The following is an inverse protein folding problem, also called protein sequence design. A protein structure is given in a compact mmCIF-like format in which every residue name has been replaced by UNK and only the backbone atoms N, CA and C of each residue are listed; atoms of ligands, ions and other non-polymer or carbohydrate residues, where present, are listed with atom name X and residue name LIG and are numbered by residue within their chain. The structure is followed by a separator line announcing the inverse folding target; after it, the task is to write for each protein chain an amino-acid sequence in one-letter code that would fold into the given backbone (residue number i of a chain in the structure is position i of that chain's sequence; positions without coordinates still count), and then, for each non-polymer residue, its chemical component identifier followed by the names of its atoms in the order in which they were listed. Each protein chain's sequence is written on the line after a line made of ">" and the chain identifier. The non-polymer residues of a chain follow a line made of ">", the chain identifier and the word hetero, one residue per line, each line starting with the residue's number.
data_IF_211714152079
#
_entry.id   IF_211714152079
#
_cell.length_a   1.000
_cell.length_b   1.000
_cell.length_c   1.000
_cell.angle_alpha   90.00
_cell.angle_beta   90.00
_cell.angle_gamma   90.00
#
_symmetry.space_group_name_H-M   'P 1'
#
loop_
_entity.id
_entity.type
_entity.pdbx_description
1 polymer ?
#
# COMPACT_ATOMS: atom_id res chain seq x y z
N UNK A 1 -18.18 -2.63 10.63
CA UNK A 1 -17.33 -1.53 10.33
C UNK A 1 -16.20 -2.18 9.34
N UNK A 2 -15.83 -1.58 8.28
CA UNK A 2 -15.05 -1.49 7.55
C UNK A 2 -13.51 -2.01 8.03
N UNK A 3 -12.91 -3.06 8.06
CA UNK A 3 -11.66 -3.85 8.55
C UNK A 3 -10.82 -2.76 8.53
N UNK A 4 -10.44 -2.79 7.18
CA UNK A 4 -9.19 -1.76 6.89
C UNK A 4 -8.99 -1.48 5.18
N UNK A 5 -8.00 -0.62 4.69
CA UNK A 5 -8.15 -0.30 3.03
C UNK A 5 -6.98 -1.41 2.29
N UNK A 6 -7.12 -1.52 1.25
CA UNK A 6 -5.75 -1.98 0.04
C UNK A 6 -5.38 -0.91 -0.70
N UNK A 7 -3.84 -0.01 -0.50
CA UNK A 7 -3.23 0.65 -0.83
C UNK A 7 -3.15 0.02 -2.11
N UNK A 8 -3.46 0.51 -3.20
CA UNK A 8 -2.48 0.58 -4.51
C UNK A 8 -1.70 1.73 -5.43
N UNK A 9 -1.41 1.37 -6.16
CA UNK A 9 -0.49 2.56 -6.62
C UNK A 9 -0.46 2.71 -8.52
N UNK A 10 -0.36 3.86 -8.90
CA UNK A 10 -0.49 3.53 -10.16
C UNK A 10 0.78 3.31 -10.71
N UNK A 11 1.80 3.15 -9.90
CA UNK A 11 3.16 2.67 -10.39
C UNK A 11 4.14 2.17 -9.16
N UNK A 12 5.21 1.79 -9.55
CA UNK A 12 6.33 1.32 -8.40
C UNK A 12 6.64 3.11 -8.00
N UNK A 13 7.49 3.07 -7.30
CA UNK A 13 7.60 4.45 -6.52
C UNK A 13 6.93 5.49 -6.77
N UNK A 14 5.96 5.44 -6.45
CA UNK A 14 4.89 6.26 -6.36
C UNK A 14 4.37 7.16 -5.20
N UNK A 15 4.96 6.54 -3.89
CA UNK A 15 5.12 6.97 -2.29
C UNK A 15 3.74 6.31 -1.74
N UNK A 16 3.21 4.77 -1.93
CA UNK A 16 2.34 3.70 -1.68
C UNK A 16 2.83 3.92 -0.47
N UNK A 17 4.23 3.46 0.38
CA UNK A 17 4.65 3.13 1.78
C UNK A 17 4.17 4.49 2.38
N UNK A 18 4.72 5.43 2.03
CA UNK A 18 4.39 6.87 2.71
C UNK A 18 2.90 7.20 2.94
N UNK A 19 1.88 7.34 2.09
CA UNK A 19 0.66 6.90 1.93
C UNK A 19 0.00 6.03 2.96
N UNK A 20 0.52 4.68 3.30
CA UNK A 20 0.39 3.80 3.98
C UNK A 20 0.39 3.88 5.54
N UNK A 21 1.69 4.69 5.70
CA UNK A 21 2.36 4.59 7.19
C UNK A 21 1.38 6.40 7.49
N UNK A 22 0.86 7.30 6.71
CA UNK A 22 0.21 8.53 6.63
C UNK A 22 -1.23 7.84 7.25
N UNK A 23 -1.53 7.47 6.40
CA UNK A 23 -3.10 6.89 7.14
C UNK A 23 -3.23 5.73 8.07
N UNK A 24 -2.23 5.08 8.37
CA UNK A 24 -1.64 4.04 10.00
C UNK A 24 -1.87 5.79 10.79
N UNK A 25 -0.69 6.53 10.52
CA UNK A 25 -0.82 7.50 11.22
C UNK A 25 -2.73 8.21 11.80
N UNK A 26 -3.08 8.25 10.62
CA UNK A 26 -4.02 9.54 10.58
C UNK A 26 -5.65 8.36 11.38
N UNK A 27 -5.25 7.03 11.62
CA UNK A 27 -6.22 6.74 12.31
C UNK A 27 -5.80 6.60 13.66
N UNK A 28 -5.05 6.37 13.91
CA UNK A 28 -4.18 5.74 14.73
C UNK A 28 -4.65 7.22 16.09
N UNK A 29 -4.90 8.46 15.52
CA UNK A 29 -5.24 9.90 15.96
C UNK A 29 -6.39 10.06 15.96
N UNK A 30 -7.50 9.25 15.78
CA UNK A 30 -8.68 8.70 16.23
C UNK A 30 -8.99 7.57 17.00
N UNK A 31 -7.79 7.34 17.65
CA UNK A 31 -8.23 6.34 18.77
C UNK A 31 -8.27 5.06 18.27
N UNK A 32 -8.27 4.61 17.00
CA UNK A 32 -8.13 3.30 16.10
C UNK A 32 -6.38 2.79 16.69
N UNK A 33 -6.72 1.36 16.93
CA UNK A 33 -5.91 -0.13 16.58
C UNK A 33 -5.53 -0.24 15.44
N UNK A 34 -4.54 0.15 14.61
CA UNK A 34 -3.80 0.42 13.64
C UNK A 34 -2.92 -1.03 13.28
N UNK A 35 -2.85 -1.79 12.27
CA UNK A 35 -1.70 -2.52 12.00
C UNK A 35 -1.76 -2.57 10.58
N UNK A 36 -0.29 -2.49 10.01
CA UNK A 36 -0.15 -2.63 8.67
C UNK A 36 0.14 -3.93 7.78
N UNK A 37 0.14 -4.42 6.67
CA UNK A 37 0.59 -6.11 6.49
C UNK A 37 1.15 -5.28 5.04
N UNK A 38 2.25 -5.60 4.33
CA UNK A 38 2.85 -5.78 3.41
C UNK A 38 2.63 -7.06 2.68
N UNK A 39 1.49 -7.77 1.83
CA UNK A 39 1.54 -9.13 2.22
C UNK A 39 2.50 -9.58 0.97
N UNK A 40 3.40 -9.02 -0.25
CA UNK A 40 4.13 -9.40 -0.77
C UNK A 40 5.39 -8.80 -1.16
N UNK A 41 6.07 -8.84 -0.85
CA UNK A 41 7.54 -7.77 -1.28
C UNK A 41 8.64 -8.24 -1.93
N UNK A 42 9.66 -7.91 -2.97
CA UNK A 42 10.70 -7.97 -3.68
C UNK A 42 11.30 -7.08 -3.40
N UNK A 43 13.11 -7.77 -3.61
CA UNK A 43 14.17 -6.08 -3.24
C UNK A 43 14.46 -6.93 -1.62
N UNK A 44 13.96 -8.06 -1.13
CA UNK A 44 14.27 -7.60 0.19
C UNK A 44 15.69 -8.26 0.78
N UNK A 45 16.19 -7.56 1.47
CA UNK A 45 17.55 -7.82 2.73
C UNK A 45 17.52 -8.84 3.23
N UNK A 46 18.65 -9.77 3.49
CA UNK A 46 19.12 -10.33 4.33
C UNK A 46 19.70 -9.43 6.17
N UNK A 47 18.46 -9.80 7.22
CA UNK A 47 18.85 -9.25 8.58
C UNK A 47 19.32 -10.08 9.24
N UNK A 48 19.80 -9.71 10.45
CA UNK A 48 20.20 -10.77 11.42
C UNK A 48 19.53 -10.63 12.82
N UNK A 49 18.27 -9.71 12.93
CA UNK A 49 17.72 -8.83 13.86
C UNK A 49 16.07 -9.64 14.01
N UNK A 50 16.12 -11.28 13.98
CA UNK A 50 15.10 -12.18 14.14
C UNK A 50 14.91 -12.34 15.36
N UNK A 51 13.58 -11.75 16.32
CA UNK A 51 13.08 -12.37 17.66
C UNK A 51 13.18 -13.89 17.65
N UNK A 52 13.40 -14.51 16.86
CA UNK A 52 13.66 -16.06 17.00
C UNK A 52 15.30 -16.18 16.71
N UNK A 53 15.99 -15.41 16.28
CA UNK A 53 17.49 -16.17 16.22
C UNK A 53 17.38 -16.97 14.70
N UNK A 54 18.78 -16.47 13.78
CA UNK A 54 18.45 -16.99 12.55
C UNK A 54 18.59 -15.17 11.65
N UNK A 55 19.08 -15.46 10.16
CA UNK A 55 18.78 -14.77 8.89
C UNK A 55 17.19 -14.78 8.66
N UNK A 56 16.86 -13.81 8.44
CA UNK A 56 15.41 -13.59 7.56
C UNK A 56 15.65 -12.36 6.09
N UNK A 57 15.02 -12.78 5.44
CA UNK A 57 14.84 -11.58 4.48
C UNK A 57 13.61 -10.76 5.21
N UNK A 58 13.96 -9.41 4.72
CA UNK A 58 13.30 -8.59 5.32
C UNK A 58 13.04 -7.16 4.02
N UNK A 59 12.19 -6.35 4.16
CA UNK A 59 11.56 -5.31 3.46
C UNK A 59 11.29 -4.15 4.14
N UNK A 60 11.96 -2.91 3.50
CA UNK A 60 11.94 -1.77 4.42
C UNK A 60 10.57 -0.85 4.36
N UNK A 61 9.30 -1.05 3.06
CA UNK A 61 8.41 -0.92 3.44
C UNK A 61 7.10 -1.83 4.89
N UNK A 62 8.27 -3.37 5.12
CA UNK A 62 7.09 -3.68 5.68
C UNK A 62 7.75 -3.63 7.35
N UNK A 63 9.11 -3.42 7.58
CA UNK A 63 9.74 -2.62 8.40
C UNK A 63 9.10 -1.41 9.45
N UNK A 64 8.75 -0.47 8.23
CA UNK A 64 8.12 1.06 8.78
C UNK A 64 6.64 0.47 8.96
N UNK A 65 6.41 -0.24 8.32
CA UNK A 65 4.58 -0.88 9.16
C UNK A 65 4.66 -1.27 10.55
N UNK A 66 5.85 -2.04 10.51
CA UNK A 66 5.55 -2.31 12.07
C UNK A 66 5.84 -1.40 12.65
N UNK A 67 6.41 -1.10 12.75
CA UNK A 67 7.45 0.10 13.37
C UNK A 67 6.00 1.11 14.09
N UNK A 68 5.26 1.60 12.78
CA UNK A 68 4.41 2.59 13.04
C UNK A 68 3.05 2.14 13.38
N UNK A 69 2.84 0.61 13.52
CA UNK A 69 2.26 -0.12 14.23
C UNK A 69 1.28 0.47 15.44
N UNK A 70 0.14 -0.11 15.71
CA UNK A 70 -0.76 0.22 17.21
C UNK A 70 -0.17 -0.84 18.19
N UNK A 71 -0.22 -1.78 17.30
CA UNK A 71 0.74 -3.71 18.16
C UNK A 71 1.30 -3.33 17.33
N UNK A 72 2.74 -4.07 18.21
CA UNK A 72 3.91 -5.46 17.70
C UNK A 72 3.21 -6.37 16.92
N UNK A 73 3.54 -6.85 15.68
CA UNK A 73 3.10 -8.25 15.26
C UNK A 73 3.94 -8.63 14.78
N UNK A 74 4.40 -9.82 14.13
CA UNK A 74 5.38 -10.61 14.03
C UNK A 74 5.61 -10.15 12.22
N UNK A 75 7.00 -10.75 12.29
CA UNK A 75 7.17 -9.70 11.18
C UNK A 75 6.13 -10.82 9.49
N UNK A 76 6.41 -12.16 10.19
CA UNK A 76 5.66 -13.25 9.10
C UNK A 76 4.03 -12.96 8.66
N UNK A 77 3.77 -12.12 9.62
CA UNK A 77 2.09 -11.96 9.32
C UNK A 77 2.00 -10.68 8.99
N UNK A 78 2.91 -9.81 8.85
CA UNK A 78 2.90 -8.44 8.16
C UNK A 78 3.60 -8.38 6.83
N UNK A 79 4.54 -9.82 6.47
CA UNK A 79 4.96 -9.58 4.92
C UNK A 79 5.27 -11.56 4.77
N UNK A 80 4.25 -11.71 4.55
CA UNK A 80 4.32 -13.87 4.52
C UNK A 80 5.00 -13.87 3.52
N UNK A 81 5.53 -12.67 2.16
CA UNK A 81 6.25 -13.11 1.22
C UNK A 81 7.40 -12.50 0.69
N UNK A 82 8.48 -12.73 1.09
CA UNK A 82 9.51 -11.83 1.16
C UNK A 82 10.43 -12.50 0.53
N UNK A 83 11.05 -11.73 -1.19
CA UNK A 83 12.15 -11.98 -2.18
C UNK A 83 12.76 -11.43 -2.03
N UNK A 84 14.14 -11.99 -2.34
CA UNK A 84 15.37 -11.19 -2.55
C UNK A 84 15.77 -10.46 -3.50
N UNK A 85 15.22 -10.73 -4.79
CA UNK A 85 15.44 -10.88 -5.80
C UNK A 85 14.56 -9.36 -6.25
N UNK A 86 14.49 -8.01 -6.66
CA UNK A 86 14.25 -6.74 -6.87
C UNK A 86 13.86 -6.46 -8.54
N UNK A 87 12.83 -7.58 -8.55
CA UNK A 87 11.88 -7.79 -9.66
C UNK A 87 10.70 -8.50 -9.47
N UNK A 88 9.44 -8.04 -10.23
CA UNK A 88 8.35 -8.63 -10.23
C UNK A 88 8.35 -9.95 -9.67
N UNK A 89 7.17 -9.70 -8.72
CA UNK A 89 7.07 -11.33 -7.36
C UNK A 89 6.96 -12.56 -7.89
N UNK A 90 6.19 -12.74 -9.05
CA UNK A 90 5.40 -13.93 -10.20
C UNK A 90 7.22 -14.73 -10.23
N UNK A 91 8.20 -13.74 -10.87
CA UNK A 91 9.60 -13.98 -11.50
C UNK A 91 10.37 -14.35 -9.85
N UNK A 92 10.46 -13.60 -8.93
CA UNK A 92 11.00 -13.91 -7.92
C UNK A 92 10.92 -14.74 -7.17
N UNK A 93 9.34 -15.47 -6.96
CA UNK A 93 8.83 -16.21 -6.03
C UNK A 93 8.71 -17.67 -7.33
N UNK A 94 9.28 -17.94 -8.33
CA UNK A 94 9.00 -18.84 -9.11
C UNK A 94 8.69 -20.16 -8.11
N UNK A 95 10.17 -20.34 -7.31
CA UNK A 95 10.32 -21.57 -6.24
C UNK A 95 9.23 -21.56 -5.12
N UNK A 96 9.04 -20.37 -4.71
CA UNK A 96 8.01 -20.57 -3.66
C UNK A 96 6.62 -19.18 -3.94
N UNK A 97 5.85 -19.57 -5.43
CA UNK A 97 4.68 -18.59 -5.61
C UNK A 97 3.78 -18.70 -4.18
N UNK A 98 3.29 -16.82 -4.81
CA UNK A 98 2.24 -16.15 -3.55
C UNK A 98 0.79 -17.09 -3.70
N UNK A 99 0.33 -17.35 -2.62
CA UNK A 99 -0.47 -18.64 -1.98
C UNK A 99 -1.18 -17.72 -1.60
N UNK A 100 -2.34 -17.26 -1.79
CA UNK A 100 -3.43 -16.29 -1.33
C UNK A 100 -4.21 -16.78 0.11
N UNK A 101 -4.31 -18.38 0.35
CA UNK A 101 -4.73 -18.71 1.41
C UNK A 101 -3.65 -18.46 2.04
N UNK A 102 -2.20 -18.03 2.53
CA UNK A 102 -1.47 -17.86 3.57
C UNK A 102 -1.59 -16.08 3.60
N UNK A 103 -2.04 -15.72 2.71
CA UNK A 103 -2.18 -13.88 2.88
C UNK A 103 -3.65 -13.85 3.72
N UNK A 104 -4.58 -14.65 3.27
CA UNK A 104 -6.12 -14.27 4.15
C UNK A 104 -6.06 -14.66 5.23
N UNK A 105 -4.98 -16.25 5.85
CA UNK A 105 -4.87 -16.62 7.24
C UNK A 105 -4.22 -15.45 8.30
N UNK A 106 -3.20 -14.84 7.68
CA UNK A 106 -2.06 -13.70 8.08
C UNK A 106 -3.53 -12.43 8.19
N UNK A 107 -4.30 -12.11 7.16
CA UNK A 107 -4.63 -11.13 7.51
C UNK A 107 -5.38 -11.02 8.33
N UNK A 108 -6.58 -12.26 8.47
CA UNK A 108 -6.87 -13.01 9.59
C UNK A 108 -6.70 -12.41 11.19
N UNK A 109 -5.69 -12.78 11.10
CA UNK A 109 -4.93 -12.74 12.20
C UNK A 109 -4.50 -11.68 12.60
N UNK A 110 -4.10 -10.64 12.16
CA UNK A 110 -4.01 -9.33 11.92
C UNK A 110 -5.40 -8.30 12.07
N UNK A 111 -6.78 -8.27 11.47
CA UNK A 111 -7.59 -8.33 11.97
C UNK A 111 -8.19 -8.50 12.69
N UNK A 112 -8.13 -9.57 13.63
CA UNK A 112 -8.52 -10.03 15.01
C UNK A 112 -8.23 -9.40 15.92
N UNK A 113 -6.94 -8.84 16.00
CA UNK A 113 -6.13 -7.72 16.68
C UNK A 113 -6.25 -6.19 16.92
N UNK A 114 -6.86 -5.80 15.43
CA UNK A 114 -6.92 -4.28 15.42
C UNK A 114 -8.04 -4.33 14.93
N UNK A 115 -8.50 -2.85 14.91
CA UNK A 115 -9.75 -1.98 14.58
C UNK A 115 -9.52 -2.14 12.58
N UNK A 116 -8.14 -1.63 12.45
CA UNK A 116 -7.99 -1.39 11.13
C UNK A 116 -6.71 -2.35 10.53
N UNK A 117 -6.86 -2.57 9.44
CA UNK A 117 -5.44 -2.92 8.62
C UNK A 117 -5.31 -2.26 7.39
N UNK A 118 -4.33 -1.65 7.51
CA UNK A 118 -3.72 -1.13 5.84
C UNK A 118 -2.72 -2.28 5.26
N UNK A 119 -3.28 -2.40 3.72
CA UNK A 119 -2.92 -3.84 3.28
C UNK A 119 -2.14 -2.92 1.97
N UNK A 120 -1.04 -2.93 2.32
CA UNK A 120 0.05 -2.51 1.04
C UNK A 120 0.23 -3.59 0.02
N UNK A 121 -0.46 -3.30 -1.15
CA UNK A 121 0.29 -3.87 -2.61
C UNK A 121 1.41 -4.19 -3.05
N UNK A 122 2.36 -4.80 -4.06
CA UNK A 122 3.12 -4.64 -4.55
C UNK A 122 2.66 -4.02 -6.00
N UNK A 123 3.86 -2.94 -6.50
CA UNK A 123 4.25 -2.69 -7.46
C UNK A 123 2.41 -1.59 -8.19
N UNK A 124 2.27 -1.81 -9.24
CA UNK A 124 0.79 -1.60 -9.78
C UNK A 124 -0.33 -2.84 -9.72
N UNK A 125 -2.08 -1.58 -9.73
CA UNK A 125 -2.88 -2.94 -9.95
C UNK A 125 -2.87 -4.55 -10.54
N UNK A 126 -2.09 -3.88 -11.77
CA UNK A 126 -2.06 -6.08 -12.48
C UNK A 126 -1.03 -6.04 -12.53
N UNK A 127 0.33 -5.78 -10.78
CA UNK A 127 1.84 -6.18 -10.77
C UNK A 127 1.21 -8.18 -11.01
N UNK A 128 1.86 -8.81 -11.66
CA UNK A 128 1.47 -9.94 -11.28
C UNK A 128 2.03 -11.03 -9.66
N UNK A 129 1.59 -12.00 -9.37
CA UNK A 129 1.88 -12.22 -7.84
C UNK A 129 3.03 -13.93 -8.13
N UNK A 130 2.09 -14.12 -9.16
CA UNK A 130 1.94 -15.44 -9.57
C UNK A 130 1.42 -16.11 -10.78
N UNK A 131 1.55 -16.99 -11.95
CA UNK A 131 1.23 -17.63 -12.92
C UNK A 131 -0.26 -17.02 -13.31
N UNK A 132 -1.30 -16.69 -12.55
CA UNK A 132 -2.89 -16.44 -12.99
C UNK A 132 -3.25 -15.29 -12.27
N UNK A 133 -2.65 -14.39 -11.04
CA UNK A 133 -2.99 -13.78 -10.33
C UNK A 133 -2.28 -13.04 -10.32
N UNK A 134 -2.68 -11.42 -9.63
CA UNK A 134 -2.43 -10.32 -10.01
C UNK A 134 -2.66 -9.23 -8.37
N UNK A 135 -1.84 -8.59 -8.81
CA UNK A 135 -2.39 -7.25 -7.19
C UNK A 135 -4.04 -7.01 -7.08
N UNK A 136 -4.60 -6.53 -8.40
CA UNK A 136 -5.84 -6.63 -8.09
C UNK A 136 -6.99 -7.82 -7.70
N UNK A 137 -6.41 -9.23 -8.13
CA UNK A 137 -6.98 -10.30 -7.41
C UNK A 137 -6.68 -10.44 -6.28
N UNK A 138 -5.28 -10.03 -5.41
CA UNK A 138 -5.58 -10.27 -4.14
C UNK A 138 -6.06 -9.37 -3.29
N UNK A 139 -6.58 -7.99 -4.02
CA UNK A 139 -7.38 -6.78 -3.26
C UNK A 139 -8.76 -7.83 -3.05
N UNK A 140 -9.44 -8.04 -4.20
CA UNK A 140 -10.17 -8.92 -4.19
C UNK A 140 -10.34 -10.02 -3.31
N UNK A 141 -9.70 -11.05 -3.07
CA UNK A 141 -9.68 -11.70 -2.36
C UNK A 141 -9.70 -11.30 -0.66
N UNK A 142 -9.19 -10.46 -0.62
CA UNK A 142 -9.30 -9.46 0.64
C UNK A 142 -10.45 -8.80 1.00
N UNK A 143 -11.09 -8.62 -0.05
CA UNK A 143 -12.41 -7.80 -0.10
C UNK A 143 -12.70 -6.41 0.64
N UNK A 144 -11.41 -5.77 0.53
CA UNK A 144 -11.04 -4.47 0.86
C UNK A 144 -11.82 -3.40 -0.10
N UNK A 145 -12.38 -2.05 1.03
CA UNK A 145 -11.95 -0.91 -0.06
C UNK A 145 -10.65 -0.46 -0.63
N UNK A 146 -10.51 -0.01 -2.11
CA UNK A 146 -9.46 0.32 -2.54
C UNK A 146 -8.66 1.99 -2.43
N UNK A 147 -7.53 2.43 -1.48
CA UNK A 147 -7.33 3.66 -1.93
C UNK A 147 -6.12 3.55 -3.03
N UNK A 148 -6.45 4.11 -4.20
CA UNK A 148 -5.20 4.76 -5.17
C UNK A 148 -3.92 5.50 -4.52
N UNK A 149 -2.52 5.20 -4.57
CA UNK A 149 -2.36 6.22 -4.72
C UNK A 149 -1.56 6.54 -6.29
N UNK A 150 -1.72 7.85 -6.10
CA UNK A 150 -0.80 8.75 -7.52
C UNK A 150 0.35 9.23 -7.15
N UNK A 151 1.46 8.68 -8.22
CA UNK A 151 2.32 9.46 -7.96
C UNK A 151 2.28 10.86 -9.25
N UNK A 152 2.50 12.09 -8.73
CA UNK A 152 2.36 13.24 -9.07
C UNK A 152 3.81 13.87 -9.89
N UNK A 153 3.41 13.11 -11.35
CA UNK A 153 4.80 12.82 -12.31
C UNK A 153 4.05 13.29 -13.74
N UNK A 154 5.04 13.80 -14.79
CA UNK A 154 4.73 13.63 -15.93
C UNK A 154 4.11 12.44 -16.69
N UNK A 155 2.84 11.91 -17.40
CA UNK A 155 2.46 10.78 -17.22
C UNK A 155 1.20 10.71 -16.51
N UNK A 156 1.11 10.74 -15.11
CA UNK A 156 0.08 10.54 -13.94
C UNK A 156 -1.09 10.46 -14.12
N UNK A 157 -1.59 10.96 -14.95
CA UNK A 157 -3.19 11.55 -15.53
C UNK A 157 -3.74 10.08 -16.17
N UNK A 158 -2.54 9.49 -17.48
CA UNK A 158 -2.81 8.30 -17.92
C UNK A 158 -3.01 7.55 -17.00
N UNK A 159 -1.83 6.82 -16.10
CA UNK A 159 -1.60 6.19 -15.22
C UNK A 159 -2.82 5.78 -14.41
N UNK A 160 -3.45 7.73 -13.92
CA UNK A 160 -4.45 6.99 -12.82
C UNK A 160 -5.71 6.86 -13.26
N UNK A 161 -5.92 7.40 -14.80
CA UNK A 161 -7.33 7.22 -15.26
C UNK A 161 -7.22 5.55 -15.41
N UNK A 162 -6.26 4.69 -15.89
CA UNK A 162 -6.18 3.48 -16.60
C UNK A 162 -6.62 2.49 -15.23
N UNK A 163 -5.67 2.88 -14.21
CA UNK A 163 -5.63 1.67 -12.91
C UNK A 163 -6.95 2.00 -12.13
N UNK A 164 -7.35 3.64 -12.36
CA UNK A 164 -8.90 4.00 -11.81
C UNK A 164 -10.18 2.93 -12.70
N UNK A 165 -9.84 3.00 -13.89
CA UNK A 165 -10.71 2.46 -14.78
C UNK A 165 -10.83 0.78 -14.39
N UNK A 166 -9.37 0.41 -14.15
CA UNK A 166 -9.58 -1.43 -13.25
C UNK A 166 -9.95 -1.42 -12.18
N UNK A 167 -10.01 -0.88 -11.23
CA UNK A 167 -10.13 -0.69 -9.92
C UNK A 167 -11.62 -0.96 -10.30
N UNK A 168 -12.31 0.09 -10.81
CA UNK A 168 -13.30 -0.37 -10.51
C UNK A 168 -14.34 -1.55 -11.95
N UNK A 169 -13.53 -1.88 -12.44
CA UNK A 169 -14.08 -3.28 -13.56
C UNK A 169 -13.81 -4.13 -12.60
N UNK A 170 -12.93 -4.04 -11.39
CA UNK A 170 -12.77 -5.20 -10.48
C UNK A 170 -14.23 -5.62 -9.61
N UNK A 171 -14.93 -4.66 -9.52
CA UNK A 171 -16.11 -4.73 -8.39
C UNK A 171 -15.96 -4.39 -7.28
N UNK A 172 -14.66 -4.06 -6.77
CA UNK A 172 -14.38 -2.95 -5.77
C UNK A 172 -14.47 -1.63 -5.59
N UNK A 173 -15.26 -1.21 -4.41
CA UNK A 173 -15.05 0.07 -3.78
C UNK A 173 -14.27 0.95 -4.13
N UNK A 174 -13.65 1.86 -4.76
CA UNK A 174 -12.28 2.78 -4.99
C UNK A 174 -12.83 3.66 -3.21
N UNK A 175 -12.01 3.73 -2.29
CA UNK A 175 -12.73 4.60 -0.83
C UNK A 175 -12.17 5.78 -1.76
N UNK A 176 -11.29 5.81 -2.10
CA UNK A 176 -10.33 7.43 -2.89
C UNK A 176 -9.24 7.48 -3.03
N UNK A 177 -8.32 8.29 -3.38
CA UNK A 177 -7.19 8.29 -3.82
C UNK A 177 -6.30 9.28 -3.20
N UNK A 178 -4.70 9.42 -3.05
CA UNK A 178 -4.26 9.84 -2.60
C UNK A 178 -2.97 10.54 -3.64
N UNK A 179 -2.78 11.71 -3.82
CA UNK A 179 -1.49 12.45 -4.86
C UNK A 179 -0.38 12.80 -3.81
N UNK A 180 0.39 12.20 -4.13
CA UNK A 180 1.63 12.14 -4.09
C UNK A 180 2.97 12.73 -4.54
N UNK A 181 3.49 14.22 -4.21
CA UNK A 181 4.38 15.05 -5.30
C UNK A 181 5.87 13.79 -5.50
N UNK A 182 6.24 13.19 -5.92
CA UNK A 182 7.18 12.40 -6.17
C UNK A 182 8.44 13.02 -6.74
N UNK A 183 8.34 14.18 -7.05
CA UNK A 183 9.30 15.16 -7.38
C UNK A 183 8.72 16.57 -6.86
N UNK A 184 10.05 17.28 -6.23
CA UNK A 184 9.62 18.73 -5.81
C UNK A 184 9.44 19.66 -6.95
N UNK A 185 10.09 19.78 -8.00
CA UNK A 185 10.20 20.32 -9.17
C UNK A 185 9.26 20.60 -10.10
N UNK A 186 8.52 19.39 -9.96
CA UNK A 186 7.36 19.26 -11.21
C UNK A 186 6.32 20.79 -11.42
N UNK A 187 6.46 21.52 -12.72
CA UNK A 187 5.73 22.05 -13.55
C UNK A 187 4.28 21.97 -13.30
N UNK A 188 3.33 22.64 -13.12
CA UNK A 188 1.96 22.86 -13.14
C UNK A 188 1.41 21.66 -12.03
N UNK A 189 1.98 20.98 -11.28
CA UNK A 189 1.58 20.17 -9.85
C UNK A 189 0.20 20.10 -9.86
N UNK A 190 -0.55 21.57 -10.03
CA UNK A 190 -2.06 21.62 -9.06
C UNK A 190 -2.49 21.35 -9.84
N UNK A 191 -2.17 22.03 -11.60
CA UNK A 191 -3.34 22.03 -12.64
C UNK A 191 -3.47 19.95 -12.71
N UNK A 192 -2.35 19.54 -13.17
CA UNK A 192 -2.41 18.01 -12.79
C UNK A 192 -3.30 17.20 -11.81
N UNK A 193 -3.43 17.99 -10.61
CA UNK A 193 -4.10 17.53 -9.38
C UNK A 193 -5.71 17.69 -10.10
N UNK A 194 -5.74 19.05 -10.19
CA UNK A 194 -7.49 19.54 -10.30
C UNK A 194 -7.61 18.67 -11.51
N UNK A 195 -6.90 18.21 -12.69
CA UNK A 195 -7.14 17.18 -13.98
C UNK A 195 -7.62 15.71 -13.22
N UNK A 196 -7.21 15.28 -12.08
CA UNK A 196 -7.13 13.94 -11.62
C UNK A 196 -8.54 14.57 -11.05
N UNK A 197 -8.50 15.56 -10.17
CA UNK A 197 -10.06 15.82 -9.54
C UNK A 197 -11.23 15.58 -10.02
N UNK A 198 -10.93 16.08 -11.91
CA UNK A 198 -12.47 16.03 -12.05
C UNK A 198 -12.70 14.71 -13.40
N UNK A 199 -11.26 14.16 -13.45
CA UNK A 199 -11.53 12.57 -14.05
C UNK A 199 -11.74 11.54 -13.26
N UNK A 200 -11.56 12.02 -11.94
CA UNK A 200 -11.62 10.43 -10.91
C UNK A 200 -12.99 10.86 -10.31
N UNK A 201 -14.22 10.19 -10.07
CA UNK A 201 -15.10 10.06 -9.48
C UNK A 201 -15.33 9.53 -7.85
N UNK A 202 -13.80 8.94 -7.47
CA UNK A 202 -13.34 8.51 -6.13
C UNK A 202 -13.03 9.91 -5.42
N UNK A 203 -13.08 10.28 -4.50
CA UNK A 203 -12.75 11.96 -3.73
C UNK A 203 -10.97 11.56 -3.42
N UNK A 204 -10.43 12.66 -3.90
CA UNK A 204 -9.15 13.04 -2.78
C UNK A 204 -9.13 12.93 -1.77
N UNK A 205 -8.54 12.26 -1.01
CA UNK A 205 -8.27 12.17 0.25
C UNK A 205 -6.96 12.73 0.94
N UNK A 206 -6.17 13.31 0.24
CA UNK A 206 -5.28 14.36 0.65
C UNK A 206 -4.34 14.54 -0.65
N UNK A 207 -3.36 15.11 -0.28
CA UNK A 207 -2.28 15.46 -0.81
C UNK A 207 -0.79 15.36 -0.27
N UNK A 208 -0.36 14.51 -0.28
CA UNK A 208 1.11 14.54 0.18
C UNK A 208 2.22 15.48 -0.39
N UNK A 209 2.77 16.27 0.35
CA UNK A 209 4.03 17.41 -0.47
C UNK A 209 5.20 16.15 0.02
N UNK A 210 6.51 16.59 -1.52
CA UNK A 210 7.72 16.78 -1.73
C UNK A 210 8.38 16.70 -0.26
N UNK A 211 8.67 15.89 0.04
CA UNK A 211 9.74 16.25 1.57
C UNK A 211 11.17 14.90 1.39
N UNK A 212 12.13 15.48 1.81
CA UNK A 212 13.29 14.52 1.73
C UNK A 212 13.19 14.16 3.30
N UNK A 213 12.25 14.47 4.17
CA UNK A 213 12.37 13.23 5.58
C UNK A 213 10.84 13.04 5.63
N UNK A 214 10.96 12.01 6.16
CA UNK A 214 9.40 11.93 6.50
C UNK A 214 8.73 11.47 7.74
N UNK A 215 8.27 12.80 7.69
CA UNK A 215 7.09 13.11 9.22
C UNK A 215 5.55 12.83 9.04
N UNK A 216 5.55 11.53 9.97
CA UNK A 216 4.64 10.66 8.99
C UNK A 216 3.56 11.47 10.04
N UNK A 217 3.54 11.88 10.51
CA UNK A 217 2.53 12.96 11.46
C UNK A 217 1.79 13.95 10.95
N UNK A 218 2.96 14.60 10.29
CA UNK A 218 2.83 15.95 9.44
C UNK A 218 1.95 15.32 8.03
N UNK A 219 2.42 14.55 7.59
CA UNK A 219 1.37 13.63 6.45
C UNK A 219 0.44 13.14 6.74
N UNK A 220 -0.15 12.80 8.03
CA UNK A 220 -1.25 12.23 8.42
C UNK A 220 -2.43 13.71 8.38
N UNK A 221 -1.97 14.82 8.64
CA UNK A 221 -2.61 16.08 9.13
C UNK A 221 -2.86 16.64 7.47
N UNK A 222 -2.46 16.18 5.96
CA UNK A 222 -2.78 16.13 5.01
C UNK A 222 -3.89 15.04 4.55
N UNK A 223 -4.53 14.87 5.57
CA UNK A 223 -5.67 13.15 4.85
C UNK A 223 -6.75 13.77 5.47
N UNK A 224 -7.72 13.89 4.45
CA UNK A 224 -9.07 13.72 5.55
C UNK A 224 -9.82 12.83 4.75
N UNK A 225 -10.60 11.42 5.33
CA UNK A 225 -11.32 10.80 5.26
C UNK A 225 -12.88 10.45 5.72
N UNK A 226 -13.74 10.65 4.64
CA UNK A 226 -15.13 10.91 4.88
C UNK A 226 -15.35 9.22 5.38
N UNK A 227 -15.93 9.02 6.49
CA UNK A 227 -16.17 7.49 6.90
C UNK A 227 -18.18 7.47 6.71
#
# INVERSE_FOLDING_TARGET
>A
MNPGYFITGTDTHVGKTWASIALMQYFKRQAKVVVGMKPVAAGCMLSDSYEGGGQYLCNEDALLMQTHASLHQSYDLINPYAYELPVSPHIAGVDDPVDFAKILECFDALKASADIVIVEGAGGWHAPLNAQQDIGDLAKALDLPVILVVGIKLGCINHAKLTYQAIQQSGLACAGWIAVCVAGDMLNKDENIQTLKAALSAPLLGVLPHTLTADFDLLAEQLVINQ
#
